data_IF_491926837760
#
_entry.id   IF_491926837760
#
_cell.length_a   1.000
_cell.length_b   1.000
_cell.length_c   1.000
_cell.angle_alpha   90.00
_cell.angle_beta   90.00
_cell.angle_gamma   90.00
#
_symmetry.space_group_name_H-M   'P 1'
#
loop_
_entity.id
_entity.type
_entity.pdbx_description
1 polymer ?
#
# COMPACT_ATOMS: atom_id res chain seq x y z
N UNK A 1 7.14 -5.72 -7.85
CA UNK A 1 5.60 -5.27 -8.44
C UNK A 1 4.27 -4.93 -7.46
N UNK A 2 4.30 -3.28 -7.82
CA UNK A 2 3.33 -2.85 -6.64
C UNK A 2 2.34 -3.70 -6.20
N UNK A 3 1.72 -4.27 -6.63
CA UNK A 3 0.72 -4.99 -6.15
C UNK A 3 0.91 -5.68 -4.95
N UNK A 4 1.81 -6.71 -5.06
CA UNK A 4 2.51 -7.26 -4.11
C UNK A 4 3.09 -6.91 -3.09
N UNK A 5 3.96 -5.26 -2.99
CA UNK A 5 3.86 -4.69 -1.93
C UNK A 5 2.70 -4.21 -1.06
N UNK A 6 1.52 -3.94 -1.87
CA UNK A 6 0.45 -3.53 -1.53
C UNK A 6 -0.55 -4.31 -0.49
N UNK A 7 -0.03 -5.58 -1.30
CA UNK A 7 -1.12 -7.02 -0.48
C UNK A 7 0.03 -7.21 0.62
N UNK A 8 1.48 -7.42 0.79
CA UNK A 8 2.08 -7.44 2.12
C UNK A 8 1.96 -6.43 3.03
N UNK A 9 1.74 -5.29 2.64
CA UNK A 9 1.23 -4.06 3.70
C UNK A 9 0.09 -4.38 3.99
N UNK A 10 -1.02 -5.11 3.23
CA UNK A 10 -2.45 -4.79 4.00
C UNK A 10 -2.55 -5.94 4.96
N UNK A 11 -1.60 -7.04 4.94
CA UNK A 11 -1.38 -7.87 5.87
C UNK A 11 -0.52 -7.61 6.99
N UNK A 12 0.35 -6.32 7.27
CA UNK A 12 0.74 -6.30 7.96
C UNK A 12 -0.20 -5.84 9.11
N UNK A 13 -0.50 -6.01 10.56
CA UNK A 13 -1.46 -5.99 11.37
C UNK A 13 -0.70 -5.40 12.58
N UNK A 14 1.05 -5.48 12.79
CA UNK A 14 1.35 -4.37 14.03
C UNK A 14 1.27 -3.02 13.88
N UNK A 15 0.69 -2.04 13.45
CA UNK A 15 -0.20 -0.69 13.06
C UNK A 15 -1.66 -0.83 12.50
N UNK A 16 -2.32 -1.81 13.34
CA UNK A 16 -3.77 -2.09 13.31
C UNK A 16 -4.51 -0.67 13.10
N UNK A 17 -4.01 0.67 13.51
CA UNK A 17 -4.73 1.69 13.54
C UNK A 17 -3.99 3.12 12.68
N UNK A 18 -3.71 2.26 11.90
CA UNK A 18 -2.70 3.09 10.05
C UNK A 18 -4.15 3.46 9.74
N UNK A 19 -3.62 5.00 9.21
CA UNK A 19 -5.03 5.51 8.20
C UNK A 19 -4.11 5.49 7.11
N UNK A 20 -5.58 5.57 6.46
CA UNK A 20 -5.21 5.37 4.90
C UNK A 20 -3.93 6.27 3.85
N UNK A 21 -4.17 7.77 4.35
CA UNK A 21 -3.10 8.21 3.81
C UNK A 21 -1.34 7.39 4.22
N UNK A 22 -1.50 7.29 5.35
CA UNK A 22 0.16 7.02 6.12
C UNK A 22 0.61 5.31 4.97
N UNK A 23 -0.57 4.52 5.35
CA UNK A 23 -0.64 3.19 4.39
C UNK A 23 0.02 3.43 2.98
N UNK A 24 -0.79 4.59 2.06
CA UNK A 24 -0.53 4.69 0.90
C UNK A 24 0.94 5.63 0.43
N UNK A 25 1.12 6.07 1.30
CA UNK A 25 2.66 6.85 1.58
C UNK A 25 3.69 5.79 1.86
N UNK A 26 3.63 5.24 2.66
CA UNK A 26 4.24 4.28 2.84
C UNK A 26 4.07 2.80 1.38
N UNK A 27 3.44 2.60 0.63
CA UNK A 27 3.38 1.60 -0.23
C UNK A 27 4.04 2.30 -1.83
N UNK A 28 3.76 3.34 -1.60
CA UNK A 28 4.67 4.83 -2.68
C UNK A 28 6.31 4.53 -2.41
N UNK A 29 6.45 4.96 -1.35
CA UNK A 29 7.92 4.70 -0.55
C UNK A 29 8.31 3.55 -0.75
N UNK A 30 8.09 3.05 -0.27
CA UNK A 30 8.41 1.26 -0.69
C UNK A 30 8.81 0.78 -2.16
N UNK A 31 7.64 1.15 -2.98
CA UNK A 31 7.96 0.86 -4.32
C UNK A 31 8.84 2.05 -5.42
N UNK A 32 8.91 2.85 -4.87
CA UNK A 32 10.03 4.00 -5.26
C UNK A 32 10.81 3.65 -4.69
N UNK A 33 11.42 3.14 -3.60
CA UNK A 33 13.19 2.18 -3.23
C UNK A 33 12.92 1.09 -4.36
N UNK A 34 11.89 0.69 -4.19
CA UNK A 34 12.50 -0.41 -5.28
C UNK A 34 12.68 -0.28 -6.58
N UNK A 35 11.98 1.12 -7.17
CA UNK A 35 12.50 1.50 -8.22
C UNK A 35 13.78 1.97 -8.79
N UNK A 36 13.96 2.51 -7.53
CA UNK A 36 15.34 3.35 -7.50
C UNK A 36 16.51 2.20 -7.53
N UNK A 37 16.33 0.86 -7.15
CA UNK A 37 17.10 -0.08 -7.03
C UNK A 37 17.76 -0.39 -8.34
N UNK A 38 16.36 -0.19 -9.34
CA UNK A 38 16.58 -1.49 -10.81
C UNK A 38 16.77 -0.62 -11.92
N UNK A 39 16.56 0.78 -11.78
CA UNK A 39 16.83 1.95 -12.54
C UNK A 39 17.03 3.02 -12.45
N UNK A 40 17.48 3.99 -13.65
CA UNK A 40 17.64 5.64 -12.99
C UNK A 40 16.15 6.40 -13.82
N UNK A 41 15.31 6.75 -12.86
CA UNK A 41 14.53 7.78 -12.95
C UNK A 41 14.99 8.63 -13.25
N UNK A 42 14.87 9.42 -14.35
CA UNK A 42 15.25 11.04 -14.25
C UNK A 42 14.71 12.21 -13.65
N UNK A 43 15.14 12.87 -12.20
CA UNK A 43 14.73 13.62 -11.67
C UNK A 43 13.44 14.52 -12.26
N UNK A 44 13.45 14.92 -13.60
CA UNK A 44 12.52 15.80 -13.94
C UNK A 44 11.04 14.73 -13.84
N UNK A 45 11.11 13.60 -13.93
CA UNK A 45 10.04 12.62 -13.76
C UNK A 45 9.29 12.28 -12.64
N UNK A 46 10.38 12.44 -11.97
CA UNK A 46 10.54 11.77 -10.36
C UNK A 46 8.94 12.36 -10.01
N UNK A 47 8.45 13.91 -9.84
CA UNK A 47 7.05 13.94 -9.39
C UNK A 47 5.89 12.97 -10.49
N UNK A 48 6.14 13.30 -11.42
CA UNK A 48 5.05 12.44 -12.53
C UNK A 48 4.58 10.70 -12.22
N UNK A 49 5.84 10.26 -12.08
CA UNK A 49 6.26 8.73 -11.74
C UNK A 49 5.64 8.60 -10.17
N UNK A 50 5.71 9.59 -9.09
CA UNK A 50 5.10 9.73 -7.71
C UNK A 50 3.73 9.66 -7.43
N UNK A 51 3.37 10.61 -8.77
CA UNK A 51 1.94 10.70 -8.62
C UNK A 51 1.16 9.42 -9.24
N UNK A 52 1.87 8.82 -10.47
CA UNK A 52 0.97 7.81 -11.07
C UNK A 52 1.30 6.65 -10.41
N UNK A 53 2.21 6.08 -9.54
CA UNK A 53 2.13 5.23 -8.22
C UNK A 53 1.05 5.12 -7.23
N UNK A 54 1.00 6.66 -7.07
CA UNK A 54 0.13 6.93 -5.46
C UNK A 54 -1.40 7.03 -6.10
N UNK A 55 -1.78 7.17 -7.48
CA UNK A 55 -2.73 6.90 -7.89
C UNK A 55 -3.32 5.76 -8.50
N UNK A 56 -2.51 4.97 -8.75
CA UNK A 56 -2.43 3.11 -8.52
C UNK A 56 -2.72 2.66 -7.55
N UNK A 57 -1.50 3.35 -6.56
CA UNK A 57 -2.04 2.24 -5.05
C UNK A 57 -3.05 2.71 -4.34
N UNK A 58 -4.08 3.74 -5.08
CA UNK A 58 -4.95 4.15 -4.45
C UNK A 58 -6.18 3.14 -5.19
N UNK A 59 -6.24 3.33 -6.46
CA UNK A 59 -6.59 2.36 -6.89
C UNK A 59 -7.04 0.93 -6.78
N UNK A 60 -5.76 0.15 -6.30
CA UNK A 60 -5.42 -1.38 -5.84
C UNK A 60 -5.69 -1.35 -3.88
N UNK A 61 -5.75 -0.44 -3.77
CA UNK A 61 -6.29 -0.39 -1.85
C UNK A 61 -8.20 -0.43 -1.90
N UNK A 62 -8.31 0.58 -2.90
CA UNK A 62 -9.76 0.56 -2.96
C UNK A 62 -10.67 -0.73 -3.46
N UNK A 63 -10.03 -1.51 -4.31
CA UNK A 63 -10.49 -2.95 -4.94
C UNK A 63 -9.85 -4.01 -3.98
N UNK A 64 -8.80 -4.10 -3.10
CA UNK A 64 -8.87 -4.77 -1.94
C UNK A 64 -9.49 -4.98 -0.92
N UNK A 65 -9.60 -3.57 -0.33
CA UNK A 65 -10.43 -3.05 0.72
C UNK A 65 -12.10 -3.16 0.58
N UNK A 66 -12.46 -3.21 -0.78
CA UNK A 66 -14.24 -2.95 -1.04
C UNK A 66 -15.23 -3.44 -0.01
N UNK A 67 -15.84 -2.62 1.06
CA UNK A 67 -16.89 -2.87 1.58
C UNK A 67 -16.32 -2.66 3.12
N UNK A 68 -15.30 -2.34 3.29
CA UNK A 68 -14.15 -1.62 4.34
C UNK A 68 -13.97 -0.15 4.88
N UNK A 69 -14.65 0.50 5.61
CA UNK A 69 -14.66 2.14 5.50
C UNK A 69 -13.25 2.18 6.42
N UNK A 70 -12.61 1.29 7.00
CA UNK A 70 -11.25 1.50 7.27
C UNK A 70 -10.28 0.73 7.14
N UNK A 71 -8.86 1.05 6.56
CA UNK A 71 -7.77 -0.44 6.83
C UNK A 71 -7.68 -1.22 8.46
N UNK A 72 -8.09 -0.57 9.70
CA UNK A 72 -8.02 -1.37 10.81
C UNK A 72 -9.76 -2.35 10.85
N UNK A 73 -10.60 -1.76 10.06
CA UNK A 73 -11.83 -2.81 10.00
C UNK A 73 -11.23 -3.99 8.89
N UNK A 74 -11.08 -3.46 7.94
CA UNK A 74 -10.18 -4.48 6.92
C UNK A 74 -9.33 -5.64 7.28
N UNK A 75 -8.23 -5.19 8.44
CA UNK A 75 -7.43 -5.96 8.82
C UNK A 75 -7.92 -6.84 10.41
N UNK A 76 -8.82 -6.31 10.69
CA UNK A 76 -9.65 -7.07 11.36
C UNK A 76 -10.52 -8.20 10.98
N UNK A 77 -11.46 -8.32 9.96
CA UNK A 77 -11.87 -8.95 9.39
C UNK A 77 -10.95 -10.41 8.63
N UNK A 78 -10.10 -9.50 8.06
CA UNK A 78 -9.44 -10.29 6.97
C UNK A 78 -8.30 -11.64 8.22
N UNK A 79 -7.85 -10.79 8.60
CA UNK A 79 -6.34 -11.00 8.97
C UNK A 79 -6.32 -11.65 11.13
N UNK A 80 -7.40 -10.70 11.19
CA UNK A 80 -7.06 -11.27 13.20
C UNK A 80 -7.95 -12.73 13.45
N UNK A 81 -8.66 -13.58 12.35
CA UNK A 81 -9.50 -14.81 12.85
C UNK A 81 -8.72 -15.87 12.08
N UNK A 82 -7.46 -15.61 12.01
CA UNK A 82 -6.27 -16.73 11.24
C UNK A 82 -5.73 -16.63 12.64
N UNK A 83 -6.04 -16.18 14.15
CA UNK A 83 -4.72 -16.68 14.92
C UNK A 83 -5.45 -17.10 16.04
N UNK A 84 -6.76 -17.41 16.13
CA UNK A 84 -7.60 -18.48 16.77
C UNK A 84 -8.02 -19.92 16.37
N UNK A 85 -7.14 -20.13 15.83
CA UNK A 85 -7.60 -21.77 15.39
C UNK A 85 -6.54 -22.52 15.41
#
# INVERSE_FOLDING_TARGET
MLLKIVETQLQETQNMREKTPDFIRKVVHLYTLQLMKTGTIPLEFMEDVLEDIEAETIEIYRKKTYGFLTLEEYRRHKFRQKDDN
#
